data_IF_541464969128
#
_entry.id   IF_541464969128
#
_cell.length_a   1.000
_cell.length_b   1.000
_cell.length_c   1.000
_cell.angle_alpha   90.00
_cell.angle_beta   90.00
_cell.angle_gamma   90.00
#
_symmetry.space_group_name_H-M   'P 1'
#
loop_
_entity.id
_entity.type
_entity.pdbx_description
1 polymer ?
#
# COMPACT_ATOMS: atom_id res chain seq x y z
N UNK A 1 -10.95 -0.48 -16.65
CA UNK A 1 -11.08 0.05 -15.39
C UNK A 1 -10.12 -0.07 -13.95
N UNK A 2 -9.07 0.51 -14.77
CA UNK A 2 -7.85 1.15 -13.84
C UNK A 2 -8.39 2.03 -12.75
N UNK A 3 -9.22 2.99 -12.52
CA UNK A 3 -10.20 3.78 -11.72
C UNK A 3 -10.27 3.06 -10.59
N UNK A 4 -11.23 1.86 -10.28
CA UNK A 4 -11.36 1.43 -9.79
C UNK A 4 -10.19 0.28 -8.84
N UNK A 5 -9.27 -0.32 -9.81
CA UNK A 5 -8.12 -1.01 -9.10
C UNK A 5 -7.34 0.11 -8.29
N UNK A 6 -7.41 1.49 -8.77
CA UNK A 6 -6.62 2.91 -8.50
C UNK A 6 -7.47 3.21 -6.98
N UNK A 7 -8.27 3.04 -7.19
CA UNK A 7 -9.26 3.57 -6.14
C UNK A 7 -8.93 2.35 -4.46
N UNK A 8 -9.13 1.45 -5.35
CA UNK A 8 -8.89 0.20 -4.20
C UNK A 8 -7.73 0.25 -3.20
N UNK A 9 -6.75 0.25 -4.20
CA UNK A 9 -5.40 0.68 -4.00
C UNK A 9 -4.72 1.76 -2.92
N UNK A 10 -5.82 2.82 -3.26
CA UNK A 10 -5.75 4.02 -2.06
C UNK A 10 -6.03 4.00 -0.66
N UNK A 11 -7.33 3.65 -0.98
CA UNK A 11 -8.10 2.91 0.05
C UNK A 11 -6.97 1.70 0.90
N UNK A 12 -6.75 0.91 0.39
CA UNK A 12 -5.87 -0.31 1.17
C UNK A 12 -5.09 -0.07 1.86
N UNK A 13 -4.38 1.42 0.86
CA UNK A 13 -3.30 1.68 1.69
C UNK A 13 -3.16 2.90 2.78
N UNK A 14 -4.10 3.88 2.76
CA UNK A 14 -4.74 4.67 3.53
C UNK A 14 -4.56 3.27 5.02
N UNK A 15 -5.66 2.65 4.45
CA UNK A 15 -5.52 1.39 6.16
C UNK A 15 -4.47 1.60 6.50
N UNK A 16 -3.76 0.65 5.96
CA UNK A 16 -2.54 0.12 6.07
C UNK A 16 -1.24 1.38 6.24
N UNK A 17 -1.76 2.72 6.36
CA UNK A 17 -0.92 3.75 6.67
C UNK A 17 -1.35 4.13 8.22
N UNK A 18 -2.44 4.41 8.23
CA UNK A 18 -3.41 4.36 9.72
C UNK A 18 -3.29 3.49 10.61
N UNK A 19 -3.56 2.13 10.37
CA UNK A 19 -3.58 0.75 11.32
C UNK A 19 -2.33 -0.02 10.99
N UNK A 20 -1.05 0.24 10.60
CA UNK A 20 -0.24 -0.29 10.58
C UNK A 20 0.02 -1.52 11.91
N UNK A 21 0.09 -2.78 11.22
CA UNK A 21 0.41 -4.16 12.49
C UNK A 21 1.53 -3.47 13.12
N UNK A 22 1.40 -2.95 14.40
CA UNK A 22 2.15 -2.99 15.23
C UNK A 22 3.14 -4.46 15.59
N UNK A 23 3.39 -5.59 15.78
CA UNK A 23 3.86 -6.29 15.77
C UNK A 23 3.80 -7.24 14.40
N UNK A 24 5.59 -8.01 14.29
CA UNK A 24 5.03 -9.13 12.96
C UNK A 24 4.44 -9.88 13.13
N UNK A 25 3.59 -9.99 12.30
CA UNK A 25 2.38 -10.79 11.90
C UNK A 25 2.46 -11.69 10.51
N UNK A 26 2.23 -13.24 10.57
CA UNK A 26 2.43 -13.70 9.61
C UNK A 26 1.18 -13.65 8.52
N UNK A 27 0.05 -12.99 8.95
CA UNK A 27 -1.00 -13.10 8.30
C UNK A 27 -1.44 -11.64 7.78
N UNK A 28 -0.76 -10.74 8.28
CA UNK A 28 -1.36 -9.15 7.71
C UNK A 28 -0.11 -8.51 7.88
N UNK A 29 0.15 -7.46 6.35
CA UNK A 29 1.40 -6.59 6.70
C UNK A 29 1.99 -6.87 5.49
N UNK A 30 2.95 -6.11 5.43
CA UNK A 30 4.38 -6.46 4.19
C UNK A 30 5.02 -7.23 4.76
N UNK A 31 4.96 -8.75 4.71
CA UNK A 31 5.39 -9.57 5.26
C UNK A 31 6.58 -10.43 3.73
N UNK A 32 8.37 -9.77 4.15
CA UNK A 32 9.37 -10.13 3.77
C UNK A 32 10.03 -10.80 4.22
N UNK A 33 11.03 -11.63 3.98
CA UNK A 33 11.57 -12.65 4.98
C UNK A 33 12.85 -11.04 5.93
N UNK A 34 13.13 -10.04 4.83
CA UNK A 34 13.55 -8.60 5.42
C UNK A 34 12.74 -7.73 6.85
N UNK A 35 11.97 -7.60 6.02
CA UNK A 35 11.15 -6.86 7.07
C UNK A 35 10.76 -7.85 8.44
N UNK A 36 10.62 -9.13 7.97
CA UNK A 36 10.01 -9.57 9.21
C UNK A 36 11.59 -9.76 9.88
N UNK A 37 12.44 -9.71 10.21
CA UNK A 37 14.25 -9.69 10.61
C UNK A 37 13.72 -9.12 12.46
N UNK A 38 13.37 -8.03 12.30
CA UNK A 38 13.62 -7.51 13.18
C UNK A 38 12.21 -6.39 13.62
N UNK A 39 12.05 -6.10 14.38
CA UNK A 39 10.76 -5.21 15.11
C UNK A 39 10.58 -3.72 14.65
N UNK A 40 11.93 -3.20 14.34
CA UNK A 40 12.25 -2.00 14.01
C UNK A 40 12.20 -1.98 11.97
N UNK A 41 12.74 -3.57 11.80
CA UNK A 41 12.35 -3.05 10.09
C UNK A 41 11.08 -3.07 9.80
N UNK A 42 9.90 -4.07 10.77
CA UNK A 42 9.23 -4.09 10.39
C UNK A 42 7.98 -2.78 10.26
N UNK A 43 8.34 -2.29 11.37
CA UNK A 43 7.95 -0.77 11.81
C UNK A 43 8.15 0.12 10.45
N UNK A 44 9.38 -0.14 10.14
CA UNK A 44 9.97 0.69 9.42
C UNK A 44 9.49 0.29 7.69
N UNK A 45 9.28 -0.86 7.33
CA UNK A 45 8.32 -1.42 6.55
C UNK A 45 7.15 -1.64 6.07
N UNK A 46 6.34 -1.19 7.03
CA UNK A 46 4.81 -1.06 7.02
C UNK A 46 4.86 0.16 6.64
N UNK A 47 5.28 1.15 6.97
CA UNK A 47 5.31 2.99 6.63
C UNK A 47 5.54 3.34 5.23
N UNK A 48 6.48 2.43 4.67
CA UNK A 48 7.16 2.56 3.63
C UNK A 48 6.17 1.69 2.35
N UNK A 49 6.04 0.86 2.57
CA UNK A 49 4.69 -0.02 2.11
C UNK A 49 3.60 0.67 2.14
N UNK A 50 2.79 0.89 2.49
CA UNK A 50 1.74 2.02 3.17
C UNK A 50 1.96 3.36 2.16
N UNK A 51 2.82 3.74 2.05
CA UNK A 51 3.23 5.28 1.25
C UNK A 51 3.42 4.58 -0.63
N UNK A 52 4.09 3.43 -0.78
CA UNK A 52 4.02 3.29 -1.67
C UNK A 52 3.08 2.80 -2.57
N UNK A 53 2.02 1.86 -1.93
CA UNK A 53 0.43 1.65 -2.06
C UNK A 53 -0.45 2.67 -2.70
N UNK A 54 -0.49 4.02 -1.93
CA UNK A 54 -1.17 4.94 -1.68
C UNK A 54 -0.23 5.36 -3.01
N UNK A 55 0.69 5.84 -3.52
CA UNK A 55 1.32 6.49 -4.78
C UNK A 55 0.94 5.94 -5.85
N UNK A 56 1.20 4.32 -6.06
CA UNK A 56 0.83 3.46 -7.31
C UNK A 56 -0.36 3.62 -7.18
N UNK A 57 -1.90 3.88 -6.53
CA UNK A 57 -3.28 3.64 -6.59
C UNK A 57 -3.31 5.37 -6.97
N UNK A 58 -2.61 6.47 -6.91
CA UNK A 58 -2.46 7.74 -7.23
C UNK A 58 -2.02 7.53 -8.97
N UNK A 59 -1.06 6.65 -9.20
CA UNK A 59 -0.84 6.75 -10.37
C UNK A 59 -2.29 6.32 -11.44
N UNK A 60 -2.24 4.99 -10.72
CA UNK A 60 -3.40 4.15 -11.43
C UNK A 60 -4.60 5.01 -11.59
N UNK A 61 -5.15 5.58 -10.81
CA UNK A 61 -5.85 6.41 -11.31
C UNK A 61 -5.85 7.74 -12.00
N UNK A 62 -4.55 8.68 -12.03
CA UNK A 62 -4.65 9.68 -12.97
C UNK A 62 -4.34 8.84 -14.79
N UNK A 63 -3.97 7.81 -15.22
CA UNK A 63 -3.52 7.06 -15.91
C UNK A 63 -5.05 6.08 -16.64
N UNK A 64 -5.60 6.02 -15.57
CA UNK A 64 -7.23 6.12 -15.74
C UNK A 64 -8.25 6.72 -16.33
N UNK A 65 -7.78 8.40 -15.93
CA UNK A 65 -8.95 9.41 -16.22
C UNK A 65 -8.57 9.59 -17.45
N UNK A 66 -7.22 9.34 -18.17
CA UNK A 66 -6.83 9.72 -19.75
C UNK A 66 -7.62 8.55 -20.79
N UNK A 67 -8.07 7.31 -20.09
CA UNK A 67 -8.83 6.51 -21.28
C UNK A 67 -10.33 6.87 -21.54
N UNK A 68 -10.82 7.74 -20.63
CA UNK A 68 -12.21 8.29 -21.02
C UNK A 68 -12.53 9.51 -21.41
N UNK A 69 -11.77 9.81 -21.67
CA UNK A 69 -11.54 11.45 -22.67
C UNK A 69 -11.37 11.38 -24.24
N UNK A 70 -11.76 9.82 -24.35
CA UNK A 70 -11.53 9.59 -25.79
C UNK A 70 -12.64 8.75 -26.66
#
# INVERSE_FOLDING_TARGET
>A
MPVLLGSIFCVVGLIMFFFPPKKINPLYGYRTPRSMKSQERWDFAQGYSAKLLIASGVIMLLSGMENFTF
#
